data_IF_278371138690
#
_entry.id   IF_278371138690
#
_cell.length_a   1.000
_cell.length_b   1.000
_cell.length_c   1.000
_cell.angle_alpha   90.00
_cell.angle_beta   90.00
_cell.angle_gamma   90.00
#
_symmetry.space_group_name_H-M   'P 1'
#
loop_
_entity.id
_entity.type
_entity.pdbx_description
1 polymer ?
#
# COMPACT_ATOMS: atom_id res chain seq x y z
N UNK A 1 -18.56 2.79 26.18
CA UNK A 1 -17.72 1.73 25.28
C UNK A 1 -17.87 1.89 23.82
N UNK A 2 -17.06 1.40 23.04
CA UNK A 2 -17.05 1.24 21.77
C UNK A 2 -17.01 -0.35 21.17
N UNK A 3 -18.18 -0.58 20.43
CA UNK A 3 -18.52 -1.94 19.82
C UNK A 3 -17.15 -2.33 19.23
N UNK A 4 -17.19 -3.84 19.61
CA UNK A 4 -16.13 -4.81 18.36
C UNK A 4 -16.74 -4.99 17.35
N UNK A 5 -15.05 -5.31 16.29
CA UNK A 5 -15.47 -5.52 14.50
C UNK A 5 -17.17 -6.40 14.65
N UNK A 6 -16.67 -7.15 15.04
CA UNK A 6 -17.70 -8.63 15.06
C UNK A 6 -19.41 -8.43 15.69
N UNK A 7 -19.25 -7.35 16.50
CA UNK A 7 -20.41 -6.86 17.31
C UNK A 7 -21.09 -5.67 15.81
N UNK A 8 -20.27 -5.17 15.36
CA UNK A 8 -20.83 -4.25 14.22
C UNK A 8 -21.22 -4.75 12.93
N UNK A 9 -20.79 -5.92 12.69
CA UNK A 9 -20.74 -6.61 11.56
C UNK A 9 -22.43 -8.02 11.92
N UNK A 10 -22.24 -7.55 12.25
CA UNK A 10 -23.54 -8.59 13.18
C UNK A 10 -24.34 -8.97 11.90
N UNK A 11 -24.61 -9.96 11.18
CA UNK A 11 -25.50 -10.10 9.76
C UNK A 11 -24.67 -9.48 8.32
N UNK A 12 -23.87 -9.42 8.46
CA UNK A 12 -22.71 -8.83 7.73
C UNK A 12 -21.45 -9.26 7.27
N UNK A 13 -20.64 -8.97 6.65
CA UNK A 13 -18.79 -9.63 6.10
C UNK A 13 -18.12 -8.81 7.14
N UNK A 14 -16.99 -9.58 7.71
CA UNK A 14 -16.08 -9.32 8.73
C UNK A 14 -15.00 -9.45 7.41
N UNK A 15 -14.12 -8.33 7.05
CA UNK A 15 -12.73 -8.32 6.22
C UNK A 15 -11.52 -8.63 7.01
N UNK A 16 -10.41 -9.70 7.32
CA UNK A 16 -9.63 -9.75 8.02
C UNK A 16 -8.39 -9.63 7.20
N UNK A 17 -7.59 -8.67 6.75
CA UNK A 17 -6.26 -8.51 6.49
C UNK A 17 -5.18 -8.86 7.26
N UNK A 18 -4.19 -9.28 6.13
CA UNK A 18 -2.80 -10.22 7.21
C UNK A 18 -3.27 -10.94 7.83
N UNK A 19 -3.96 -11.67 7.31
CA UNK A 19 -4.01 -12.53 9.05
C UNK A 19 -3.22 -13.79 9.41
N UNK A 20 -2.00 -13.72 8.12
CA UNK A 20 -0.68 -15.12 8.57
C UNK A 20 0.28 -13.65 10.34
N UNK A 21 -0.27 -12.26 10.29
CA UNK A 21 0.80 -11.75 10.81
C UNK A 21 0.19 -11.40 12.43
N UNK A 22 -1.08 -12.21 12.58
CA UNK A 22 -1.70 -12.13 14.05
C UNK A 22 -1.48 -12.86 15.24
N UNK A 23 -1.09 -12.14 15.97
CA UNK A 23 -0.66 -13.49 17.87
C UNK A 23 -1.29 -14.71 18.04
N UNK A 24 -0.49 -15.59 18.63
CA UNK A 24 -1.29 -16.94 18.89
C UNK A 24 -2.47 -16.44 19.55
N UNK A 25 -2.38 -15.95 20.53
CA UNK A 25 -3.82 -15.34 21.52
C UNK A 25 -5.16 -14.41 20.63
N UNK A 26 -4.58 -14.10 19.56
CA UNK A 26 -5.79 -13.62 18.77
C UNK A 26 -5.83 -15.09 17.89
N UNK A 27 -5.11 -15.76 17.02
CA UNK A 27 -5.50 -17.09 16.93
C UNK A 27 -6.28 -17.86 17.42
N UNK A 28 -6.85 -18.17 19.00
CA UNK A 28 -7.45 -18.63 19.64
C UNK A 28 -8.86 -17.77 19.73
N UNK A 29 -8.94 -16.80 20.03
CA UNK A 29 -10.01 -15.54 20.10
C UNK A 29 -10.35 -16.19 18.78
N UNK A 30 -9.91 -15.64 17.45
CA UNK A 30 -10.77 -15.40 15.93
C UNK A 30 -11.92 -17.08 15.88
N UNK A 31 -10.68 -17.92 16.44
CA UNK A 31 -11.12 -19.94 16.44
C UNK A 31 -12.21 -19.67 17.25
N UNK A 32 -12.53 -19.21 18.30
CA UNK A 32 -13.31 -19.52 19.04
C UNK A 32 -14.81 -18.29 18.64
N UNK A 33 -14.76 -17.47 17.91
CA UNK A 33 -15.52 -16.37 16.86
C UNK A 33 -16.09 -16.80 15.86
N UNK A 34 -15.44 -17.73 15.23
CA UNK A 34 -15.69 -18.73 14.25
C UNK A 34 -16.50 -19.76 14.19
N UNK A 35 -15.91 -20.66 15.71
CA UNK A 35 -16.33 -21.76 15.86
C UNK A 35 -17.84 -21.69 16.53
N UNK A 36 -17.95 -21.02 17.93
CA UNK A 36 -19.08 -20.65 18.92
C UNK A 36 -19.63 -19.50 18.08
N UNK A 37 -19.64 -19.27 17.28
CA UNK A 37 -20.17 -17.62 16.94
C UNK A 37 -20.49 -16.60 17.70
N UNK A 38 -19.64 -16.68 18.64
CA UNK A 38 -19.91 -15.95 19.99
C UNK A 38 -18.78 -15.21 20.29
N UNK A 39 -19.06 -13.85 20.90
CA UNK A 39 -17.77 -12.75 21.25
C UNK A 39 -18.02 -12.55 22.35
N UNK A 40 -16.61 -12.42 23.67
CA UNK A 40 -16.59 -11.46 24.85
C UNK A 40 -16.51 -10.26 24.94
N UNK A 41 -16.78 -9.13 24.92
CA UNK A 41 -16.27 -8.05 25.02
C UNK A 41 -15.10 -7.59 26.28
N UNK A 42 -13.97 -7.02 25.88
CA UNK A 42 -13.13 -6.72 26.68
C UNK A 42 -13.29 -6.48 28.02
N UNK A 43 -13.23 -7.06 29.17
CA UNK A 43 -13.33 -6.86 30.30
C UNK A 43 -15.18 -7.28 30.53
N UNK A 44 -15.51 -7.50 29.54
CA UNK A 44 -17.21 -8.31 29.82
C UNK A 44 -16.51 -10.16 30.74
N UNK A 45 -18.04 -10.80 30.71
CA UNK A 45 -18.09 -12.10 30.78
C UNK A 45 -19.01 -12.52 30.24
N UNK A 46 -19.76 -11.55 29.27
CA UNK A 46 -21.27 -12.19 28.64
C UNK A 46 -20.77 -12.50 27.49
N UNK A 47 -21.13 -13.61 27.14
CA UNK A 47 -20.89 -13.82 25.54
C UNK A 47 -21.86 -13.13 24.33
N UNK A 48 -21.57 -12.95 23.36
CA UNK A 48 -22.76 -12.24 22.65
C UNK A 48 -23.00 -13.13 21.29
N UNK A 49 -23.88 -13.05 20.64
CA UNK A 49 -24.02 -13.87 19.61
C UNK A 49 -23.71 -13.61 18.49
N UNK A 50 -23.08 -13.87 17.47
CA UNK A 50 -22.46 -13.23 16.31
C UNK A 50 -22.87 -14.26 15.02
N UNK A 51 -23.62 -13.59 14.21
CA UNK A 51 -23.37 -13.82 12.66
C UNK A 51 -22.90 -13.03 11.61
N UNK A 52 -22.00 -14.17 11.07
CA UNK A 52 -20.85 -12.94 9.89
C UNK A 52 -20.43 -13.81 9.13
N UNK A 53 -20.17 -13.24 7.55
CA UNK A 53 -19.53 -13.69 7.33
C UNK A 53 -18.06 -13.35 7.33
N UNK A 54 -16.90 -14.40 7.02
CA UNK A 54 -15.67 -13.76 7.13
C UNK A 54 -14.87 -14.02 5.78
N UNK A 55 -13.84 -12.83 5.44
CA UNK A 55 -13.22 -13.38 4.37
C UNK A 55 -12.32 -12.41 5.04
N UNK A 56 -11.06 -13.51 4.54
CA UNK A 56 -9.49 -13.20 4.53
C UNK A 56 -8.58 -13.43 3.82
N UNK A 57 -7.60 -12.48 3.66
CA UNK A 57 -6.76 -12.01 2.95
C UNK A 57 -5.37 -12.27 3.93
N UNK A 58 -4.27 -12.87 3.08
CA UNK A 58 -2.83 -13.41 3.33
C UNK A 58 -1.91 -13.12 2.22
N UNK A 59 -0.76 -12.56 2.27
CA UNK A 59 0.33 -12.43 1.78
C UNK A 59 1.63 -13.65 2.26
N UNK A 60 1.13 -14.49 3.34
CA UNK A 60 2.20 -15.47 3.86
C UNK A 60 1.04 -16.66 3.44
N UNK A 61 2.32 -18.15 3.50
CA UNK A 61 2.15 -19.37 3.11
C UNK A 61 1.34 -19.57 4.07
N UNK A 62 -0.10 -19.85 4.51
CA UNK A 62 -0.65 -20.69 6.13
C UNK A 62 -0.34 -21.66 6.26
N UNK A 63 -0.21 -22.80 5.39
CA UNK A 63 0.22 -24.21 4.68
C UNK A 63 1.49 -24.40 5.50
N UNK A 64 2.68 -23.37 5.03
CA UNK A 64 3.65 -23.35 5.86
C UNK A 64 3.85 -23.20 7.19
N UNK A 65 3.27 -21.96 7.48
CA UNK A 65 3.05 -21.53 8.56
C UNK A 65 2.58 -22.50 9.82
N UNK A 66 1.70 -23.28 9.50
CA UNK A 66 1.32 -24.27 10.08
C UNK A 66 1.86 -25.37 10.65
N UNK A 67 2.74 -26.03 9.05
CA UNK A 67 4.20 -26.66 9.79
C UNK A 67 5.20 -26.45 10.66
N UNK A 68 5.65 -25.10 10.51
CA UNK A 68 6.89 -24.37 10.94
C UNK A 68 5.87 -24.10 12.80
N UNK A 69 4.78 -24.39 12.97
CA UNK A 69 4.30 -24.07 14.14
C UNK A 69 3.78 -22.19 14.32
N UNK A 70 3.55 -21.45 13.60
CA UNK A 70 3.67 -20.42 13.28
C UNK A 70 2.02 -20.11 13.19
N UNK A 71 1.06 -21.26 13.10
CA UNK A 71 -0.02 -20.76 12.72
C UNK A 71 -0.90 -21.80 12.96
N UNK A 72 -1.81 -21.94 13.90
CA UNK A 72 -2.84 -23.14 14.29
C UNK A 72 -3.66 -23.59 13.07
N UNK A 73 -3.48 -24.96 13.04
CA UNK A 73 -3.74 -25.78 12.38
C UNK A 73 -5.42 -25.79 11.80
N UNK A 74 -5.96 -25.61 13.52
CA UNK A 74 -7.51 -25.44 13.63
C UNK A 74 -8.38 -24.89 13.39
N UNK A 75 -7.77 -23.27 13.60
CA UNK A 75 -7.75 -21.87 12.55
C UNK A 75 -7.90 -22.22 10.58
N UNK A 76 -6.63 -22.60 10.75
CA UNK A 76 -5.99 -22.63 9.09
C UNK A 76 -7.43 -23.40 8.55
N UNK A 77 -7.64 -24.75 9.01
CA UNK A 77 -9.06 -25.31 8.39
C UNK A 77 -10.36 -24.46 8.22
N UNK A 78 -11.04 -23.54 9.28
CA UNK A 78 -12.24 -22.83 9.46
C UNK A 78 -11.88 -22.10 8.52
N UNK A 79 -10.68 -21.33 7.94
CA UNK A 79 -10.43 -20.33 7.34
C UNK A 79 -10.41 -20.64 5.90
N UNK A 80 -9.82 -21.38 6.08
CA UNK A 80 -9.57 -22.35 4.39
C UNK A 80 -10.92 -23.10 3.40
N UNK A 81 -11.56 -22.19 3.60
CA UNK A 81 -13.17 -23.38 2.84
C UNK A 81 -12.83 -22.89 1.68
N UNK A 82 -12.45 -21.90 1.14
CA UNK A 82 -12.54 -21.64 -0.25
C UNK A 82 -11.62 -20.31 -1.04
N UNK A 83 -10.54 -20.74 -1.49
CA UNK A 83 -9.20 -20.16 -1.25
C UNK A 83 -9.46 -19.64 -2.85
N UNK A 84 -8.76 -17.97 -3.30
CA UNK A 84 -8.57 -17.39 -4.45
C UNK A 84 -7.72 -16.97 -4.53
N UNK A 85 -6.53 -17.39 -5.46
CA UNK A 85 -5.29 -16.94 -5.61
C UNK A 85 -5.11 -15.77 -6.09
N UNK A 86 -4.79 -14.50 -5.73
CA UNK A 86 -4.99 -13.33 -6.53
C UNK A 86 -3.62 -13.86 -7.10
N UNK A 87 -3.63 -13.41 -8.84
CA UNK A 87 -2.50 -13.37 -9.85
C UNK A 87 -1.51 -11.97 -9.34
N UNK A 88 -0.17 -12.07 -9.23
CA UNK A 88 0.53 -11.12 -9.77
C UNK A 88 0.42 -10.49 -10.95
N UNK A 89 0.66 -9.00 -11.01
CA UNK A 89 0.54 -7.73 -11.94
C UNK A 89 1.47 -8.73 -13.30
N UNK A 90 2.11 -9.65 -13.25
CA UNK A 90 3.15 -9.71 -13.96
C UNK A 90 2.81 -11.07 -14.96
N UNK A 91 1.42 -11.88 -13.98
CA UNK A 91 0.79 -12.32 -15.28
C UNK A 91 -0.50 -12.26 -15.29
N UNK A 92 -0.86 -10.97 -15.37
CA UNK A 92 -2.20 -10.44 -16.13
C UNK A 92 -1.28 -9.16 -16.39
N UNK A 93 -0.71 -8.72 -17.60
CA UNK A 93 0.05 -7.46 -17.90
C UNK A 93 -1.08 -6.82 -19.29
N UNK A 94 -1.82 -7.37 -19.72
CA UNK A 94 -3.12 -7.20 -20.56
C UNK A 94 -3.81 -6.06 -19.89
N UNK A 95 -3.47 -6.31 -18.26
CA UNK A 95 -4.69 -5.21 -17.33
C UNK A 95 -3.61 -4.12 -17.10
N UNK A 96 -2.49 -3.83 -17.65
CA UNK A 96 -1.54 -2.37 -17.18
C UNK A 96 -2.19 -1.38 -18.50
N UNK A 97 -2.18 -1.54 -19.48
CA UNK A 97 -2.92 0.26 -19.68
C UNK A 97 -4.22 0.24 -19.49
N UNK A 98 -5.07 -1.02 -19.25
CA UNK A 98 -6.31 -0.25 -18.53
C UNK A 98 -5.98 0.78 -17.32
N UNK A 99 -5.01 -0.11 -16.40
CA UNK A 99 -5.04 0.09 -15.00
C UNK A 99 -4.26 1.84 -15.14
N UNK A 100 -3.13 1.92 -15.99
CA UNK A 100 -2.50 3.23 -16.00
C UNK A 100 -3.76 4.15 -16.42
N UNK A 101 -4.48 4.20 -17.55
CA UNK A 101 -5.24 4.98 -17.58
C UNK A 101 -6.26 5.16 -16.36
N UNK A 102 -6.54 4.12 -15.87
CA UNK A 102 -7.58 4.40 -14.21
C UNK A 102 -6.31 5.67 -13.66
N UNK A 103 -5.32 5.30 -13.00
CA UNK A 103 -4.46 5.89 -12.02
C UNK A 103 -3.95 7.67 -12.91
N UNK A 104 -4.23 7.39 -14.61
CA UNK A 104 -3.12 9.01 -14.66
C UNK A 104 -4.77 9.87 -14.44
N UNK A 105 -6.11 8.82 -14.83
CA UNK A 105 -6.79 10.02 -15.15
C UNK A 105 -7.49 10.29 -13.35
N UNK A 106 -7.70 9.57 -12.57
CA UNK A 106 -7.50 9.69 -11.13
C UNK A 106 -7.15 10.61 -10.23
N UNK A 107 -5.40 10.58 -10.77
CA UNK A 107 -4.24 11.57 -10.18
C UNK A 107 -4.20 12.63 -10.79
N UNK A 108 -4.58 13.00 -12.23
CA UNK A 108 -5.07 13.98 -13.14
C UNK A 108 -5.67 14.85 -12.57
N UNK A 109 -6.99 14.04 -12.10
CA UNK A 109 -7.80 14.96 -11.24
C UNK A 109 -7.63 15.25 -10.04
N UNK A 110 -7.19 14.63 -9.17
CA UNK A 110 -7.08 14.87 -8.00
C UNK A 110 -5.98 15.72 -7.50
N UNK A 111 -4.48 15.39 -8.45
CA UNK A 111 -3.63 17.21 -8.35
C UNK A 111 -3.91 18.39 -9.53
N UNK A 112 -5.36 18.03 -10.02
CA UNK A 112 -5.32 19.19 -10.88
C UNK A 112 -4.11 19.16 -12.28
N UNK A 113 -3.94 18.56 -12.39
CA UNK A 113 -2.84 18.04 -13.76
C UNK A 113 -3.25 17.82 -14.83
N UNK A 114 -3.02 18.40 -16.24
CA UNK A 114 -3.42 18.29 -17.49
C UNK A 114 -2.29 17.05 -18.07
N UNK A 115 -3.02 15.94 -17.60
CA UNK A 115 -2.08 14.61 -18.21
C UNK A 115 -2.81 13.87 -18.90
N UNK A 116 -2.60 13.24 -19.79
CA UNK A 116 -3.51 12.29 -20.32
C UNK A 116 -2.85 10.84 -20.59
N UNK A 117 -1.51 10.55 -20.61
CA UNK A 117 -1.09 9.38 -19.94
C UNK A 117 0.03 9.15 -20.39
N UNK A 118 0.97 7.94 -20.74
CA UNK A 118 2.07 7.40 -21.12
C UNK A 118 2.57 7.70 -22.46
N UNK A 119 3.77 8.21 -22.94
CA UNK A 119 3.71 7.50 -24.32
C UNK A 119 3.85 6.13 -24.95
N UNK A 120 3.85 5.85 -26.29
CA UNK A 120 3.56 4.64 -26.53
C UNK A 120 5.01 3.36 -26.23
N UNK A 121 5.79 4.07 -26.00
CA UNK A 121 7.52 3.84 -25.40
C UNK A 121 7.70 3.24 -24.20
N UNK A 122 6.89 4.08 -23.48
CA UNK A 122 7.12 3.96 -22.03
C UNK A 122 5.88 2.81 -21.52
N UNK A 123 4.86 2.90 -22.14
CA UNK A 123 3.45 1.70 -22.28
C UNK A 123 4.04 0.52 -22.74
N UNK A 124 4.81 0.11 -23.74
CA UNK A 124 5.30 -1.16 -23.58
C UNK A 124 6.45 -1.24 -22.33
N UNK A 125 7.26 -0.54 -22.10
CA UNK A 125 8.19 -0.87 -21.17
C UNK A 125 7.36 -0.83 -20.32
N UNK A 126 6.19 -0.18 -19.35
CA UNK A 126 5.30 -0.54 -18.26
C UNK A 126 4.91 -1.89 -18.09
N UNK A 127 4.71 -2.76 -19.81
CA UNK A 127 4.42 -3.84 -19.79
C UNK A 127 5.09 -5.19 -19.59
N UNK A 128 6.67 -4.87 -19.69
CA UNK A 128 7.47 -5.52 -19.68
C UNK A 128 8.26 -5.57 -18.65
N UNK A 129 7.77 -4.62 -17.37
CA UNK A 129 8.20 -4.85 -16.29
C UNK A 129 7.51 -6.11 -15.53
N UNK A 130 8.16 -6.41 -14.70
CA UNK A 130 7.70 -7.40 -13.67
C UNK A 130 7.02 -7.22 -12.44
N UNK A 131 7.09 -6.13 -12.36
CA UNK A 131 6.24 -5.79 -10.97
C UNK A 131 6.29 -6.02 -9.41
N UNK A 132 7.57 -6.48 -9.20
CA UNK A 132 7.86 -6.95 -7.79
C UNK A 132 6.76 -6.60 -6.40
N UNK A 133 6.58 -5.02 -6.51
CA UNK A 133 5.72 -4.46 -6.18
C UNK A 133 4.24 -4.36 -7.08
N UNK A 134 3.58 -5.08 -7.40
CA UNK A 134 2.61 -5.03 -8.03
C UNK A 134 1.97 -4.08 -8.57
N UNK A 135 0.48 -3.83 -8.33
CA UNK A 135 -0.27 -3.04 -8.82
C UNK A 135 -0.03 -1.77 -8.07
N UNK A 136 0.28 -1.89 -6.12
CA UNK A 136 1.05 -1.22 -5.24
C UNK A 136 2.66 -0.30 -6.09
N UNK A 137 2.94 -0.70 -6.64
CA UNK A 137 4.30 -0.38 -7.38
C UNK A 137 3.36 0.66 -8.27
N UNK A 138 2.81 0.10 -9.32
CA UNK A 138 2.50 0.44 -10.64
C UNK A 138 2.00 1.67 -10.37
N UNK A 139 1.22 1.60 -9.34
CA UNK A 139 -0.01 2.82 -8.76
C UNK A 139 1.08 3.64 -8.54
N UNK A 140 1.85 3.89 -7.71
CA UNK A 140 2.89 4.91 -7.00
C UNK A 140 4.10 5.45 -8.07
N UNK A 141 4.33 4.64 -8.99
CA UNK A 141 5.13 4.97 -10.24
C UNK A 141 4.13 5.97 -10.86
N UNK A 142 2.66 5.85 -11.44
CA UNK A 142 2.03 7.09 -12.12
C UNK A 142 1.71 8.02 -11.37
N UNK A 143 0.92 7.98 -10.03
CA UNK A 143 1.26 9.51 -8.97
C UNK A 143 2.26 9.90 -9.24
N UNK A 144 3.85 9.39 -9.02
CA UNK A 144 5.03 10.52 -8.88
C UNK A 144 5.01 11.05 -10.44
N UNK A 145 5.35 10.11 -11.68
CA UNK A 145 4.72 10.49 -13.05
C UNK A 145 4.13 12.24 -12.99
N UNK A 146 2.91 11.44 -12.61
CA UNK A 146 1.53 12.74 -13.00
C UNK A 146 1.84 13.68 -11.90
N UNK A 147 2.23 13.86 -10.57
CA UNK A 147 3.06 15.08 -10.40
C UNK A 147 4.11 15.90 -10.92
N UNK A 148 4.86 14.74 -11.38
CA UNK A 148 5.90 16.04 -11.72
C UNK A 148 5.68 15.99 -13.35
N UNK A 149 4.83 15.75 -13.42
CA UNK A 149 4.05 15.86 -15.12
C UNK A 149 4.83 17.53 -15.62
N UNK A 150 5.15 17.83 -16.72
CA UNK A 150 4.86 19.36 -17.41
C UNK A 150 4.41 19.10 -18.48
N UNK A 151 4.25 17.79 -19.03
CA UNK A 151 3.68 17.62 -20.15
C UNK A 151 2.37 16.98 -20.37
N UNK A 152 1.24 16.81 -21.18
CA UNK A 152 0.15 16.24 -20.86
C UNK A 152 0.60 14.50 -21.53
N UNK A 153 1.61 14.54 -22.02
CA UNK A 153 2.35 12.64 -22.71
C UNK A 153 3.69 12.75 -21.37
N UNK A 154 3.38 12.19 -20.67
CA UNK A 154 4.79 11.38 -19.83
C UNK A 154 5.50 10.57 -20.06
N UNK A 155 6.76 10.75 -20.17
CA UNK A 155 7.84 9.69 -20.74
C UNK A 155 8.19 8.91 -19.27
N UNK A 156 8.79 7.80 -19.64
CA UNK A 156 8.47 6.85 -18.44
C UNK A 156 10.10 7.37 -17.67
N UNK A 157 10.28 8.24 -16.89
CA UNK A 157 11.96 7.39 -16.34
C UNK A 157 11.62 7.40 -14.91
N UNK A 158 13.37 6.98 -14.43
CA UNK A 158 13.43 6.22 -12.87
C UNK A 158 12.70 4.96 -13.07
N UNK A 159 12.47 3.85 -13.87
CA UNK A 159 12.17 2.39 -13.93
C UNK A 159 13.53 1.65 -13.80
N UNK A 160 14.21 1.33 -13.04
CA UNK A 160 15.40 0.30 -13.62
C UNK A 160 15.52 -0.22 -14.17
N UNK A 161 16.61 -0.91 -15.18
CA UNK A 161 16.25 -2.25 -16.15
C UNK A 161 16.39 -3.36 -15.54
N UNK A 162 16.89 -3.67 -13.98
CA UNK A 162 16.81 -4.67 -12.98
C UNK A 162 15.75 -4.78 -11.89
N UNK A 163 14.64 -4.92 -12.05
CA UNK A 163 13.87 -5.24 -10.87
C UNK A 163 14.10 -5.25 -9.52
N UNK A 164 15.22 -6.04 -9.18
CA UNK A 164 16.33 -5.76 -7.87
C UNK A 164 16.81 -4.67 -7.61
N UNK A 165 17.43 -4.06 -8.57
CA UNK A 165 18.07 -2.52 -8.10
C UNK A 165 16.78 -1.57 -7.65
N UNK A 166 15.39 -2.36 -7.99
CA UNK A 166 13.98 -1.19 -7.93
C UNK A 166 13.89 -1.40 -6.48
N UNK A 167 14.50 -2.28 -5.26
CA UNK A 167 14.18 -2.27 -3.90
C UNK A 167 14.93 -1.18 -3.37
N UNK A 168 16.39 -0.95 -4.25
CA UNK A 168 16.59 0.41 -3.68
C UNK A 168 16.26 1.51 -3.87
N UNK A 169 15.26 1.77 -4.96
CA UNK A 169 14.90 3.03 -5.47
C UNK A 169 13.27 2.87 -4.93
N UNK A 170 12.95 2.37 -4.06
CA UNK A 170 11.15 2.41 -3.60
C UNK A 170 11.02 3.06 -2.80
N UNK A 171 10.67 4.40 -2.70
CA UNK A 171 10.95 5.41 -1.51
C UNK A 171 9.46 4.88 -0.18
N UNK A 172 9.31 3.97 -0.60
CA UNK A 172 7.85 3.10 0.25
C UNK A 172 8.20 1.64 0.94
N UNK A 173 9.30 1.40 0.89
CA UNK A 173 9.64 -0.11 1.20
C UNK A 173 9.81 -0.44 2.78
N UNK A 174 9.98 0.38 3.74
CA UNK A 174 10.02 0.40 4.83
C UNK A 174 8.90 1.30 5.83
N UNK A 175 7.62 1.29 5.47
CA UNK A 175 6.65 2.07 6.08
C UNK A 175 7.14 3.17 6.32
N UNK A 176 7.92 3.94 5.57
CA UNK A 176 8.36 5.45 6.33
C UNK A 176 7.29 6.23 6.91
N UNK A 177 7.46 6.91 8.27
CA UNK A 177 6.55 7.47 8.70
C UNK A 177 5.77 8.75 7.87
N UNK A 178 4.57 9.80 7.83
CA UNK A 178 4.03 10.47 6.58
C UNK A 178 5.17 11.58 6.93
N UNK A 179 5.98 11.82 7.74
CA UNK A 179 7.23 12.79 7.73
C UNK A 179 8.03 12.61 6.65
N UNK A 180 8.91 11.26 6.64
CA UNK A 180 9.92 10.73 5.70
C UNK A 180 9.64 10.26 4.71
N UNK A 181 7.95 10.24 4.29
CA UNK A 181 7.53 10.01 3.17
C UNK A 181 7.30 11.29 2.22
N UNK A 182 6.96 12.35 2.97
CA UNK A 182 7.06 13.87 2.82
C UNK A 182 8.21 14.41 2.00
N UNK A 183 9.20 13.85 3.37
CA UNK A 183 10.61 14.16 3.16
C UNK A 183 11.66 13.58 2.04
N UNK A 184 11.26 12.36 1.51
CA UNK A 184 11.83 11.89 0.43
C UNK A 184 11.01 12.35 -0.65
N UNK A 185 9.99 13.03 -0.57
CA UNK A 185 9.19 13.34 -1.90
C UNK A 185 9.67 14.61 -2.25
N UNK A 186 10.22 15.83 -1.18
CA UNK A 186 10.46 16.86 -1.10
C UNK A 186 12.04 16.67 -1.70
N UNK A 187 12.64 15.81 -1.08
CA UNK A 187 14.03 15.96 -1.91
C UNK A 187 14.24 15.46 -3.49
N UNK A 188 13.14 14.57 -3.92
CA UNK A 188 12.60 14.25 -5.56
C UNK A 188 12.39 15.14 -6.47
N UNK A 189 11.89 15.75 -5.89
CA UNK A 189 10.60 17.13 -6.54
C UNK A 189 11.93 18.41 -6.48
N UNK A 190 12.54 18.48 -5.54
CA UNK A 190 14.26 19.63 -5.45
C UNK A 190 14.98 19.21 -6.32
N UNK A 191 15.28 17.53 -6.95
CA UNK A 191 16.31 17.72 -7.26
C UNK A 191 16.00 17.72 -9.28
N UNK A 192 14.52 17.06 -9.38
CA UNK A 192 13.94 17.27 -10.40
C UNK A 192 14.10 19.16 -10.85
N UNK A 193 13.92 19.57 -9.73
CA UNK A 193 14.10 21.02 -9.72
C UNK A 193 15.11 21.62 -10.22
N UNK A 194 16.37 20.83 -10.38
CA UNK A 194 17.90 21.56 -10.10
C UNK A 194 18.16 22.61 -8.63
N UNK A 195 17.60 21.58 -7.66
CA UNK A 195 17.63 22.67 -6.32
C UNK A 195 17.07 23.66 -6.49
N UNK A 196 16.13 24.22 -7.25
CA UNK A 196 14.84 25.38 -7.64
C UNK A 196 14.26 25.45 -6.54
N UNK A 197 14.22 25.70 -5.07
CA UNK A 197 12.99 25.62 -4.07
C UNK A 197 12.08 26.49 -4.90
N UNK A 198 11.96 27.84 -5.35
CA UNK A 198 11.00 28.31 -6.04
C UNK A 198 9.90 27.34 -7.01
N UNK A 199 10.15 26.45 -7.39
CA UNK A 199 9.64 25.54 -8.38
C UNK A 199 8.99 24.98 -8.04
N UNK A 200 10.09 23.74 -7.16
CA UNK A 200 10.01 22.62 -6.04
C UNK A 200 8.56 23.29 -5.30
N UNK A 201 8.37 24.21 -4.78
CA UNK A 201 7.73 24.52 -3.89
C UNK A 201 6.13 24.92 -4.73
N UNK A 202 6.27 25.27 -6.10
CA UNK A 202 5.03 25.38 -7.09
C UNK A 202 4.92 23.94 -7.11
N UNK A 203 5.53 23.14 -7.24
CA UNK A 203 5.01 22.11 -7.85
C UNK A 203 4.43 20.88 -6.73
N UNK A 204 5.08 21.09 -5.24
CA UNK A 204 4.64 20.31 -4.77
C UNK A 204 3.36 21.40 -3.77
N UNK A 205 2.56 22.09 -4.89
CA UNK A 205 1.63 22.84 -4.47
C UNK A 205 1.21 23.58 -3.06
N UNK A 206 2.73 23.92 -2.36
CA UNK A 206 2.97 24.22 -1.36
C UNK A 206 2.80 25.80 -1.12
N UNK A 207 2.88 26.46 0.01
CA UNK A 207 3.54 27.64 -0.04
C UNK A 207 5.59 27.85 0.42
N UNK A 208 6.32 28.23 -0.40
CA UNK A 208 7.49 28.51 -0.03
C UNK A 208 7.97 28.66 1.42
N UNK A 209 7.20 29.21 2.25
CA UNK A 209 6.85 28.87 3.54
C UNK A 209 7.31 27.95 4.10
N UNK A 210 6.42 27.16 3.27
CA UNK A 210 6.10 25.95 4.51
C UNK A 210 6.94 24.56 3.86
N UNK A 211 7.84 24.60 2.49
CA UNK A 211 8.63 24.26 2.24
C UNK A 211 9.77 24.59 3.15
N UNK A 212 10.49 25.78 3.26
CA UNK A 212 11.19 25.91 4.29
C UNK A 212 11.46 25.19 5.46
N UNK A 213 10.61 25.49 6.21
CA UNK A 213 9.85 25.21 7.51
C UNK A 213 9.79 23.13 7.53
N UNK A 214 9.60 22.68 6.30
CA UNK A 214 9.46 21.55 6.12
C UNK A 214 11.26 21.04 6.16
N UNK A 215 11.83 21.76 5.22
CA UNK A 215 13.23 21.67 5.09
C UNK A 215 14.27 22.01 6.03
N UNK A 216 13.86 22.58 6.72
CA UNK A 216 14.55 22.56 8.32
C UNK A 216 14.23 21.64 9.22
N UNK A 217 13.06 21.48 9.65
CA UNK A 217 12.63 20.28 11.06
C UNK A 217 13.35 18.94 10.19
N UNK A 218 13.56 18.62 9.11
CA UNK A 218 14.03 17.50 9.11
C UNK A 218 16.05 17.63 8.62
N UNK A 219 16.01 19.08 8.63
CA UNK A 219 17.91 19.04 8.66
C UNK A 219 18.13 18.48 10.68
N UNK A 220 16.91 18.84 11.12
CA UNK A 220 17.43 18.38 12.68
C UNK A 220 17.30 17.11 13.35
N UNK A 221 16.32 16.15 12.24
CA UNK A 221 16.52 14.84 13.11
C UNK A 221 17.56 14.40 12.03
N UNK A 222 17.87 14.63 10.82
CA UNK A 222 19.33 13.80 10.24
C UNK A 222 20.74 14.05 10.63
N UNK A 223 20.77 14.40 12.17
CA UNK A 223 21.86 14.23 12.86
C UNK A 223 21.67 13.97 14.28
N UNK A 224 21.40 12.03 14.01
CA UNK A 224 21.88 11.65 15.92
C UNK A 224 23.97 11.76 15.46
N UNK A 225 24.10 12.23 16.76
CA UNK A 225 25.29 12.48 17.52
C UNK A 225 26.54 12.06 16.47
N UNK A 226 27.68 12.44 16.63
CA UNK A 226 29.19 12.68 16.77
C UNK A 226 29.45 10.76 17.51
#
# INVERSE_FOLDING_TARGET
MKRGLFEVARGGTVFLDEIGNISEAMQVRLLRVIQERQITRVGGVRPIDVDVRCLVATNADLQAMVREGGFRADLFHRLNVVTITMPPLRERREDIPALLQHFVSQFAAEYGRHVVGFDAASVRRLESYPWPGNVRELRNLVERHVVLADKPLMQLEGLPDDPADASAATVTHDLPTLAELEWRYIQQVLQHCDGNRSKAATLLGIDKSTLWRKLERSRVQARPDS
#
